data_IF_795786936410
#
_entry.id   IF_795786936410
#
_cell.length_a   1.000
_cell.length_b   1.000
_cell.length_c   1.000
_cell.angle_alpha   90.00
_cell.angle_beta   90.00
_cell.angle_gamma   90.00
#
_symmetry.space_group_name_H-M   'P 1'
#
loop_
_entity.id
_entity.type
_entity.pdbx_description
1 polymer ?
#
# COMPACT_ATOMS: atom_id res chain seq x y z
N UNK A 1 5.92 72.37 -16.30
CA UNK A 1 5.71 71.08 -17.65
C UNK A 1 6.31 70.24 -17.34
N UNK A 2 6.10 69.13 -17.04
CA UNK A 2 6.71 67.83 -17.11
C UNK A 2 8.06 66.94 -17.68
N UNK A 3 9.29 66.43 -17.16
CA UNK A 3 9.86 65.81 -17.84
C UNK A 3 10.61 64.58 -16.46
N UNK A 4 9.96 64.04 -15.72
CA UNK A 4 10.19 62.49 -15.89
C UNK A 4 11.34 61.70 -15.96
N UNK A 5 11.52 61.03 -14.56
CA UNK A 5 12.56 60.36 -14.26
C UNK A 5 11.88 58.71 -14.05
N UNK A 6 12.97 57.66 -14.66
CA UNK A 6 12.50 56.29 -14.95
C UNK A 6 13.34 55.99 -14.10
N UNK A 7 12.59 54.99 -13.25
CA UNK A 7 12.45 54.48 -11.64
C UNK A 7 12.40 52.97 -12.78
N UNK A 8 13.91 52.36 -13.00
CA UNK A 8 13.82 50.99 -13.58
C UNK A 8 12.96 49.73 -12.22
N UNK A 9 11.76 49.25 -12.02
CA UNK A 9 11.85 48.79 -10.86
C UNK A 9 12.11 46.94 -11.29
N UNK A 10 13.46 46.48 -11.28
CA UNK A 10 13.57 45.39 -11.55
C UNK A 10 12.55 44.33 -10.57
N UNK A 11 11.67 43.42 -11.72
CA UNK A 11 10.49 42.67 -10.80
C UNK A 11 11.51 41.39 -11.10
N UNK A 12 12.04 41.40 -9.87
CA UNK A 12 12.34 39.60 -9.30
C UNK A 12 11.56 38.77 -9.35
N UNK A 13 11.22 37.84 -10.58
CA UNK A 13 10.46 36.63 -10.51
C UNK A 13 10.83 35.74 -9.83
N UNK A 14 10.67 35.71 -8.24
CA UNK A 14 11.47 34.55 -7.92
C UNK A 14 10.66 33.28 -8.17
N UNK A 15 10.90 33.00 -9.58
CA UNK A 15 10.59 31.34 -9.92
C UNK A 15 11.29 30.19 -8.55
N UNK A 16 9.82 30.08 -7.07
CA UNK A 16 10.76 29.29 -6.28
C UNK A 16 10.98 27.75 -6.57
N UNK A 17 11.94 27.57 -7.43
CA UNK A 17 12.76 26.46 -8.11
C UNK A 17 12.83 25.70 -6.94
N UNK A 18 12.42 24.53 -6.38
CA UNK A 18 12.37 23.68 -5.26
C UNK A 18 14.07 23.54 -5.33
N UNK A 19 14.59 23.81 -4.17
CA UNK A 19 16.06 23.65 -4.43
C UNK A 19 16.68 22.40 -4.02
N UNK A 20 17.37 21.48 -4.87
CA UNK A 20 18.02 20.25 -4.94
C UNK A 20 18.39 19.84 -3.41
N UNK A 21 18.14 18.69 -3.21
CA UNK A 21 18.70 17.76 -2.31
C UNK A 21 20.42 17.98 -1.85
N UNK A 22 20.52 17.86 -0.63
CA UNK A 22 22.06 18.26 -0.05
C UNK A 22 22.10 17.09 0.96
N UNK A 23 21.26 16.56 1.55
CA UNK A 23 21.24 15.32 2.17
C UNK A 23 19.92 14.35 2.42
N UNK A 24 20.08 12.98 2.22
CA UNK A 24 19.00 12.13 1.73
C UNK A 24 19.05 10.89 2.58
N UNK A 25 17.48 10.80 2.91
CA UNK A 25 16.78 10.36 3.60
C UNK A 25 17.04 8.72 2.63
N UNK A 26 17.63 7.91 3.07
CA UNK A 26 17.62 6.97 2.49
C UNK A 26 16.59 6.11 3.07
N UNK A 27 15.46 5.16 2.60
CA UNK A 27 14.57 4.14 3.25
C UNK A 27 14.76 2.83 2.61
N UNK A 28 15.45 2.12 3.42
CA UNK A 28 15.35 0.75 3.63
C UNK A 28 14.62 -0.63 3.59
N UNK A 29 14.96 -1.90 3.08
CA UNK A 29 14.03 -3.11 3.42
C UNK A 29 14.64 -3.42 4.84
N UNK A 30 13.45 -3.75 6.01
CA UNK A 30 13.64 -3.88 7.08
C UNK A 30 14.81 -5.19 7.25
N UNK A 31 15.07 -5.78 6.39
CA UNK A 31 16.41 -7.16 6.44
C UNK A 31 17.60 -6.49 5.87
N UNK A 32 17.54 -5.24 5.26
CA UNK A 32 18.54 -4.83 4.63
C UNK A 32 18.97 -3.66 6.28
N UNK A 33 18.22 -3.59 7.20
CA UNK A 33 18.81 -2.93 8.30
C UNK A 33 19.67 -3.50 9.20
N UNK A 34 20.86 -2.79 9.73
CA UNK A 34 21.55 -3.67 10.68
C UNK A 34 21.15 -3.38 11.91
N UNK A 35 21.55 -4.02 12.91
CA UNK A 35 20.89 -4.17 14.06
C UNK A 35 20.71 -3.23 14.79
N UNK A 36 21.87 -2.08 14.60
CA UNK A 36 22.13 -0.70 14.92
C UNK A 36 20.58 -0.10 14.58
N UNK A 37 20.67 0.23 13.69
CA UNK A 37 19.61 0.89 12.45
C UNK A 37 18.39 0.36 13.34
N UNK A 38 17.87 -1.09 13.37
CA UNK A 38 16.38 -1.31 13.62
C UNK A 38 16.43 -1.01 15.02
N UNK A 39 17.42 -0.82 16.22
CA UNK A 39 17.36 -0.28 17.66
C UNK A 39 17.01 0.91 17.51
N UNK A 40 17.89 1.65 16.64
CA UNK A 40 17.62 2.88 16.68
C UNK A 40 16.25 3.61 16.15
N UNK A 41 15.45 2.88 15.35
CA UNK A 41 14.23 2.80 14.63
C UNK A 41 13.40 2.35 16.19
N UNK A 42 13.37 1.48 16.68
CA UNK A 42 12.42 1.07 17.99
C UNK A 42 12.28 2.16 18.82
N UNK A 43 13.79 2.81 19.76
CA UNK A 43 14.33 3.31 20.43
C UNK A 43 13.13 4.54 19.97
N UNK A 44 13.29 4.77 19.19
CA UNK A 44 12.68 6.43 18.34
C UNK A 44 10.77 5.89 18.40
N UNK A 45 10.45 5.31 17.76
CA UNK A 45 9.33 4.56 17.98
C UNK A 45 8.83 4.67 19.21
N UNK A 46 9.18 4.52 19.94
CA UNK A 46 8.95 4.22 21.71
C UNK A 46 9.09 5.25 22.18
N UNK A 47 9.86 6.19 21.74
CA UNK A 47 9.95 7.79 22.51
C UNK A 47 8.88 8.35 21.80
N UNK A 48 8.31 8.16 20.32
CA UNK A 48 7.41 9.40 20.31
C UNK A 48 5.65 8.74 20.82
N UNK A 49 5.84 7.18 21.21
CA UNK A 49 5.02 6.88 21.61
C UNK A 49 4.77 7.49 22.88
N UNK A 50 5.69 7.60 23.83
CA UNK A 50 5.87 8.09 24.93
C UNK A 50 5.30 9.74 25.43
N UNK A 51 5.78 10.45 24.07
CA UNK A 51 5.48 11.82 24.25
C UNK A 51 4.16 12.62 23.40
N UNK A 52 3.54 11.32 23.25
CA UNK A 52 1.81 11.75 22.22
C UNK A 52 2.48 12.10 20.68
N UNK A 53 3.52 12.20 20.16
CA UNK A 53 3.61 12.30 18.88
C UNK A 53 2.59 11.36 17.71
N UNK A 54 3.19 10.41 18.45
CA UNK A 54 2.80 8.86 17.64
C UNK A 54 0.79 9.13 17.57
N UNK A 55 0.40 9.42 18.33
CA UNK A 55 -1.35 10.04 18.88
C UNK A 55 -1.60 10.59 17.80
N UNK A 56 -0.46 11.85 17.54
CA UNK A 56 -1.12 12.87 16.36
C UNK A 56 -1.28 12.38 15.08
N UNK A 57 -0.35 11.11 14.65
CA UNK A 57 -0.59 10.66 13.65
C UNK A 57 -2.30 9.66 13.26
N UNK A 58 -2.28 9.06 14.31
CA UNK A 58 -3.42 8.03 14.33
C UNK A 58 -4.54 8.72 14.18
N UNK A 59 -4.61 9.80 15.21
CA UNK A 59 -5.57 11.06 15.03
C UNK A 59 -6.03 11.81 13.42
N UNK A 60 -4.74 11.83 13.38
CA UNK A 60 -5.20 12.31 11.68
C UNK A 60 -5.61 11.55 11.04
N UNK A 61 -4.99 10.32 10.84
CA UNK A 61 -5.90 9.30 9.97
C UNK A 61 -7.29 9.20 10.40
N UNK A 62 -7.24 8.67 11.91
CA UNK A 62 -8.75 8.68 12.23
C UNK A 62 -9.56 9.95 11.27
N UNK A 63 -9.32 10.85 11.82
CA UNK A 63 -10.03 12.16 10.94
C UNK A 63 -10.39 12.32 9.92
N UNK A 64 -9.67 12.02 8.93
CA UNK A 64 -9.58 12.11 7.52
C UNK A 64 -9.53 11.01 6.74
N UNK A 65 -10.58 9.99 7.39
CA UNK A 65 -10.76 8.61 6.60
C UNK A 65 -11.52 8.46 5.60
N UNK A 66 -12.08 8.89 5.66
CA UNK A 66 -13.41 9.51 4.20
C UNK A 66 -12.92 10.34 2.97
N UNK A 67 -12.06 10.84 3.34
CA UNK A 67 -10.89 11.58 2.18
C UNK A 67 -9.72 11.05 1.85
N UNK A 68 -9.14 10.13 2.47
CA UNK A 68 -8.03 9.89 2.48
C UNK A 68 -7.91 8.40 1.79
N UNK A 69 -9.08 7.19 2.09
CA UNK A 69 -9.23 6.22 1.18
C UNK A 69 -10.49 6.31 -0.15
N UNK A 70 -9.61 5.32 -0.95
CA UNK A 70 -10.96 5.03 -2.17
C UNK A 70 -11.51 6.32 -2.46
N UNK A 71 -9.78 7.39 -2.67
CA UNK A 71 -9.99 8.57 -3.01
C UNK A 71 -8.73 8.80 -3.93
N UNK A 72 -8.37 9.81 -4.95
CA UNK A 72 -7.16 10.06 -5.73
C UNK A 72 -6.08 10.73 -4.49
N UNK A 73 -6.90 11.35 -3.06
CA UNK A 73 -5.78 11.94 -1.55
C UNK A 73 -4.91 10.39 -1.40
N UNK A 74 -5.06 9.34 -1.67
CA UNK A 74 -4.67 7.90 -1.09
C UNK A 74 -3.30 8.51 -1.07
N UNK A 75 -2.55 8.54 -2.27
CA UNK A 75 -1.37 8.70 -1.93
C UNK A 75 -0.32 9.27 -1.80
N UNK A 76 -0.82 10.88 -2.11
CA UNK A 76 0.15 12.04 -1.80
C UNK A 76 -0.30 12.30 -0.32
N UNK A 77 -1.77 12.27 -0.06
CA UNK A 77 -1.77 12.03 1.64
C UNK A 77 -0.61 11.68 2.63
N UNK A 78 -0.94 10.16 2.27
CA UNK A 78 0.08 9.02 3.02
C UNK A 78 1.20 8.99 2.69
N UNK A 79 1.71 9.45 1.74
CA UNK A 79 3.23 9.95 1.48
C UNK A 79 3.86 11.10 2.49
N UNK A 80 2.98 12.28 2.22
CA UNK A 80 3.16 13.38 3.69
C UNK A 80 2.82 12.60 5.33
N UNK A 81 1.85 12.03 5.37
CA UNK A 81 1.49 11.54 6.59
C UNK A 81 3.32 10.89 7.29
N UNK A 82 3.93 9.76 5.75
CA UNK A 82 4.78 9.18 6.52
C UNK A 82 6.11 10.03 6.58
N UNK A 83 6.24 10.98 5.82
CA UNK A 83 7.01 11.86 5.81
C UNK A 83 7.05 12.85 7.02
N UNK A 84 6.04 13.23 7.33
CA UNK A 84 5.75 13.39 9.02
C UNK A 84 6.08 13.42 10.24
N UNK A 85 5.69 11.94 10.00
CA UNK A 85 6.00 10.60 10.59
C UNK A 85 7.17 10.28 11.24
N UNK A 86 8.35 10.14 9.69
CA UNK A 86 9.85 9.82 10.17
C UNK A 86 10.77 11.33 10.19
N UNK A 87 9.68 12.36 10.35
CA UNK A 87 10.26 13.59 10.95
C UNK A 87 10.13 13.78 12.35
N UNK A 88 9.11 13.47 13.01
CA UNK A 88 9.13 12.90 14.58
C UNK A 88 10.33 12.22 15.14
N UNK A 89 10.33 10.77 14.35
CA UNK A 89 11.22 9.81 14.49
C UNK A 89 12.73 10.29 14.44
N UNK A 90 12.98 11.45 13.76
CA UNK A 90 14.61 11.86 13.55
C UNK A 90 14.93 13.21 14.32
N UNK A 91 13.38 13.79 14.95
CA UNK A 91 13.85 14.80 16.33
C UNK A 91 14.08 13.66 17.83
N UNK A 92 13.81 12.20 17.74
CA UNK A 92 14.55 11.88 18.82
C UNK A 92 15.96 11.22 18.17
N UNK A 93 16.49 10.66 16.95
CA UNK A 93 17.37 10.30 16.40
C UNK A 93 17.71 10.79 14.74
N UNK A 94 18.19 11.59 14.65
CA UNK A 94 18.64 11.99 12.88
C UNK A 94 19.07 11.27 12.22
N UNK A 95 19.41 9.84 12.43
CA UNK A 95 20.03 9.00 11.68
C UNK A 95 19.22 7.90 10.99
N UNK A 96 17.45 8.29 12.01
CA UNK A 96 16.39 7.12 11.56
C UNK A 96 15.88 7.47 10.18
N UNK A 97 15.76 6.36 9.72
CA UNK A 97 14.64 6.44 8.27
C UNK A 97 13.06 5.53 8.75
N UNK A 98 12.51 5.68 8.01
CA UNK A 98 11.38 4.71 7.94
C UNK A 98 12.07 3.77 6.77
N UNK A 99 11.57 2.19 7.96
CA UNK A 99 11.91 1.43 6.70
C UNK A 99 10.63 0.87 5.99
N UNK A 100 10.91 0.25 4.87
CA UNK A 100 9.36 -0.44 4.09
C UNK A 100 9.72 -2.06 4.44
N UNK A 101 8.62 -2.52 3.98
CA UNK A 101 8.16 -4.10 4.02
C UNK A 101 7.84 -4.26 2.42
N UNK A 102 8.75 -4.93 1.78
CA UNK A 102 8.58 -5.65 0.61
C UNK A 102 7.87 -7.13 0.52
N UNK A 103 6.56 -6.51 0.92
CA UNK A 103 5.79 -7.74 0.60
C UNK A 103 5.67 -8.42 -0.82
N UNK A 104 6.02 -7.92 -1.50
CA UNK A 104 5.96 -8.55 -3.01
C UNK A 104 6.93 -9.29 -2.95
N UNK A 105 7.77 -9.11 -2.48
CA UNK A 105 9.17 -10.53 -2.60
C UNK A 105 9.01 -11.90 -1.85
N UNK A 106 8.02 -12.19 -1.22
CA UNK A 106 7.61 -13.02 -0.69
C UNK A 106 5.62 -13.77 -0.76
N UNK A 107 5.05 -12.58 -1.67
CA UNK A 107 3.57 -13.20 -1.63
C UNK A 107 2.88 -14.09 -1.48
N UNK A 108 3.32 -15.20 -1.74
CA UNK A 108 3.12 -16.55 -1.18
C UNK A 108 3.21 -17.19 -0.18
N UNK A 109 3.76 -16.67 0.71
CA UNK A 109 3.97 -17.07 2.24
C UNK A 109 4.53 -15.88 3.28
N UNK A 110 3.83 -14.56 3.22
CA UNK A 110 4.84 -13.29 3.48
C UNK A 110 4.94 -13.36 5.03
N UNK A 111 4.70 -14.03 5.77
CA UNK A 111 4.70 -14.56 7.10
C UNK A 111 5.82 -15.03 7.26
N UNK A 112 5.64 -16.73 6.74
CA UNK A 112 6.78 -17.55 7.23
C UNK A 112 8.10 -17.49 6.47
N UNK A 113 7.72 -16.67 5.78
CA UNK A 113 9.27 -16.66 4.61
C UNK A 113 9.92 -15.10 5.05
N UNK A 114 9.52 -14.22 5.99
CA UNK A 114 10.11 -13.00 6.69
C UNK A 114 9.70 -13.14 8.30
N UNK A 115 11.44 -14.25 8.68
CA UNK A 115 11.20 -14.05 10.27
C UNK A 115 12.06 -12.75 11.30
N UNK A 116 12.73 -12.29 9.91
CA UNK A 116 13.39 -10.82 10.95
C UNK A 116 12.00 -10.05 10.86
N UNK A 117 10.90 -10.02 10.32
CA UNK A 117 9.89 -8.99 10.44
C UNK A 117 8.53 -9.97 11.82
N UNK A 118 8.68 -11.35 11.22
CA UNK A 118 7.62 -12.42 12.49
C UNK A 118 8.60 -13.29 13.34
N UNK A 119 8.62 -12.71 13.70
CA UNK A 119 9.47 -13.73 15.14
C UNK A 119 8.99 -13.64 16.53
N UNK A 120 9.94 -14.13 17.19
CA UNK A 120 9.46 -13.09 18.76
C UNK A 120 10.63 -12.86 19.53
N UNK A 121 11.87 -12.04 18.02
CA UNK A 121 12.77 -11.60 18.56
C UNK A 121 12.41 -9.74 18.84
N UNK A 122 13.40 -9.32 20.07
CA UNK A 122 12.82 -7.82 20.30
C UNK A 122 13.26 -7.21 19.24
N UNK A 123 13.56 -7.62 18.18
CA UNK A 123 13.40 -6.19 16.85
C UNK A 123 12.72 -6.53 15.46
N UNK A 124 11.69 -7.60 15.93
CA UNK A 124 10.50 -7.87 14.91
C UNK A 124 9.72 -7.23 15.28
N UNK A 125 8.61 -7.18 14.89
CA UNK A 125 6.87 -6.23 14.97
C UNK A 125 6.57 -7.54 15.60
N UNK A 126 6.66 -8.99 16.35
CA UNK A 126 6.38 -10.11 16.79
C UNK A 126 5.91 -10.65 16.09
N UNK A 127 4.69 -11.69 16.49
CA UNK A 127 3.97 -12.51 16.51
C UNK A 127 2.17 -12.68 16.65
N UNK A 128 1.38 -13.53 15.55
CA UNK A 128 0.13 -12.91 16.12
C UNK A 128 -0.16 -13.98 17.82
N UNK A 129 -1.11 -13.17 18.20
CA UNK A 129 -1.76 -13.84 19.19
C UNK A 129 -3.02 -13.54 19.40
N UNK A 130 -3.23 -14.93 20.80
CA UNK A 130 -4.94 -14.41 20.87
C UNK A 130 -5.20 -13.34 21.45
N UNK A 131 -5.02 -12.01 21.63
CA UNK A 131 -5.48 -11.00 22.11
C UNK A 131 -4.33 -9.72 21.95
N UNK A 132 -3.47 -9.51 23.21
CA UNK A 132 -2.80 -8.48 23.07
C UNK A 132 -1.41 -9.16 22.63
N UNK A 133 -0.52 -8.32 21.48
CA UNK A 133 0.82 -8.61 21.23
C UNK A 133 1.56 -8.84 22.63
N UNK A 134 2.37 -9.84 22.63
CA UNK A 134 3.23 -9.79 23.79
C UNK A 134 4.65 -10.33 23.27
N UNK A 135 5.11 -10.18 22.36
CA UNK A 135 6.48 -10.30 22.04
C UNK A 135 6.69 -9.02 20.81
N UNK A 136 7.74 -9.26 20.14
CA UNK A 136 8.20 -8.48 18.83
C UNK A 136 8.51 -7.06 20.43
N UNK A 137 9.15 -6.01 19.54
CA UNK A 137 9.32 -4.65 20.23
C UNK A 137 8.20 -3.97 20.16
N UNK A 138 7.09 -4.54 20.02
CA UNK A 138 5.36 -4.42 20.20
C UNK A 138 4.81 -4.75 20.90
N UNK A 139 5.80 -5.54 22.08
CA UNK A 139 4.84 -6.86 23.59
C UNK A 139 4.40 -5.17 24.30
N UNK A 140 3.24 -5.71 24.29
CA UNK A 140 2.91 -4.52 25.62
C UNK A 140 2.50 -3.34 24.91
N UNK A 141 2.33 -2.74 23.78
CA UNK A 141 1.71 -1.95 23.36
C UNK A 141 0.28 -1.68 23.43
N UNK A 142 -0.22 -0.76 24.08
CA UNK A 142 -1.35 0.05 24.21
C UNK A 142 -1.57 1.06 23.40
N UNK A 143 -3.34 0.84 23.11
CA UNK A 143 -3.53 2.01 21.95
C UNK A 143 -3.30 3.42 22.13
N UNK A 144 -3.37 4.66 21.43
CA UNK A 144 -2.27 5.57 22.35
C UNK A 144 -3.31 6.51 22.72
N UNK A 145 -5.02 6.15 22.64
CA UNK A 145 -6.20 6.32 23.39
C UNK A 145 -6.40 5.93 24.38
N UNK A 146 -5.75 5.21 25.28
CA UNK A 146 -5.92 4.28 26.29
C UNK A 146 -6.59 3.11 26.32
N UNK A 147 -7.12 3.58 25.17
CA UNK A 147 -8.66 1.96 25.29
C UNK A 147 -8.20 1.05 24.40
N UNK A 148 -7.93 0.02 25.00
CA UNK A 148 -7.17 -1.61 24.16
C UNK A 148 -5.34 -1.64 23.85
N UNK A 149 -5.27 -2.80 23.74
CA UNK A 149 -3.86 -2.99 22.97
C UNK A 149 -3.64 -3.30 21.55
N UNK A 150 -2.71 -3.81 21.31
CA UNK A 150 -2.55 -4.11 19.77
C UNK A 150 -2.98 -4.84 19.74
N UNK A 151 -3.54 -5.81 18.37
CA UNK A 151 -3.79 -7.09 18.15
C UNK A 151 -3.36 -7.42 16.32
N UNK A 152 -2.82 -8.76 16.50
CA UNK A 152 -3.10 -9.07 15.31
C UNK A 152 -3.55 -10.86 15.34
N UNK A 153 -4.31 -11.42 14.09
CA UNK A 153 -4.64 -12.05 13.94
C UNK A 153 -4.74 -12.92 12.93
N UNK A 154 -3.61 -12.86 12.12
CA UNK A 154 -3.39 -13.34 10.74
C UNK A 154 -2.77 -14.79 10.87
N UNK A 155 -3.89 -15.70 9.69
CA UNK A 155 -3.39 -16.95 8.85
C UNK A 155 -2.32 -17.41 8.67
N UNK A 156 -1.10 -18.38 9.03
CA UNK A 156 -0.24 -18.62 8.73
C UNK A 156 0.16 -18.89 7.17
N UNK A 157 -0.70 -18.96 6.34
CA UNK A 157 -1.09 -19.11 4.83
C UNK A 157 -1.49 -17.97 4.09
N UNK A 158 -1.46 -16.89 4.20
CA UNK A 158 -2.01 -15.43 3.91
C UNK A 158 -0.95 -15.34 2.67
N UNK A 159 -1.16 -14.79 1.75
CA UNK A 159 -0.79 -14.76 0.69
C UNK A 159 -1.20 -12.96 0.14
N UNK A 160 -0.06 -12.28 -0.32
CA UNK A 160 -0.17 -11.17 -0.50
C UNK A 160 0.18 -10.73 -2.20
N UNK A 161 -0.05 -9.69 -2.53
CA UNK A 161 0.38 -10.02 -4.46
C UNK A 161 1.51 -9.77 -4.58
N UNK A 162 2.12 -10.99 -5.03
CA UNK A 162 3.22 -11.07 -5.49
C UNK A 162 4.39 -10.14 -6.77
N UNK A 163 5.79 -10.17 -6.86
CA UNK A 163 6.36 -9.29 -7.63
C UNK A 163 5.99 -9.13 -8.83
N UNK A 164 5.30 -10.39 -9.04
CA UNK A 164 5.05 -10.45 -10.82
C UNK A 164 3.55 -9.90 -11.06
N UNK A 165 2.44 -9.81 -9.77
CA UNK A 165 1.51 -8.70 -10.22
C UNK A 165 1.48 -7.50 -9.59
N UNK A 166 2.62 -7.06 -8.89
CA UNK A 166 2.97 -5.92 -8.46
C UNK A 166 3.99 -4.87 -9.93
N UNK A 167 4.75 -5.88 -10.28
CA UNK A 167 5.31 -5.36 -11.31
C UNK A 167 4.59 -4.94 -12.93
N UNK A 168 3.44 -6.37 -13.34
CA UNK A 168 2.78 -6.18 -14.20
C UNK A 168 1.43 -5.09 -14.59
N UNK A 169 0.87 -4.93 -13.21
CA UNK A 169 -0.14 -4.58 -13.04
C UNK A 169 -0.06 -3.18 -12.41
N UNK A 170 0.86 -2.99 -11.33
CA UNK A 170 0.87 -1.61 -10.32
C UNK A 170 2.02 -0.89 -11.04
N UNK A 171 3.06 -1.29 -11.53
CA UNK A 171 4.21 -0.53 -12.09
C UNK A 171 4.02 0.02 -13.33
N UNK A 172 2.93 -0.76 -14.27
CA UNK A 172 3.04 -0.17 -15.89
C UNK A 172 1.55 0.22 -15.95
N UNK A 173 0.93 1.02 -15.22
CA UNK A 173 -0.53 1.01 -14.95
C UNK A 173 0.22 2.48 -15.83
N UNK A 174 -1.12 2.97 -16.93
CA UNK A 174 -0.79 4.03 -17.71
C UNK A 174 -1.01 5.39 -17.50
N UNK A 175 -1.51 5.69 -15.88
CA UNK A 175 -2.44 6.91 -15.46
C UNK A 175 -2.45 6.51 -14.14
N UNK A 176 -2.45 7.80 -12.81
CA UNK A 176 -2.69 7.73 -11.81
C UNK A 176 -4.03 6.83 -11.79
N UNK A 177 -5.17 6.96 -12.32
CA UNK A 177 -6.26 6.22 -12.09
C UNK A 177 -6.56 4.38 -12.38
N UNK A 178 -5.40 4.42 -12.89
CA UNK A 178 -5.00 2.79 -13.11
C UNK A 178 -4.18 1.89 -11.99
N UNK A 179 -3.13 3.12 -11.86
CA UNK A 179 -2.08 2.78 -11.44
C UNK A 179 -2.84 3.06 -9.84
N UNK A 180 -3.60 3.63 -9.07
CA UNK A 180 -4.31 3.82 -7.55
C UNK A 180 -5.37 2.47 -7.36
N UNK A 181 -5.98 2.08 -8.58
CA UNK A 181 -6.89 1.30 -8.98
C UNK A 181 -6.39 0.06 -8.70
N UNK A 182 -4.85 -0.24 -9.32
CA UNK A 182 -4.42 -1.43 -8.94
C UNK A 182 -3.93 -1.58 -7.60
N UNK A 183 -3.04 -0.63 -6.96
CA UNK A 183 -2.62 -0.71 -6.20
C UNK A 183 -3.35 -0.74 -4.31
N UNK A 184 -4.17 -0.13 -4.37
CA UNK A 184 -5.33 0.00 -3.33
C UNK A 184 -5.59 -0.96 -2.34
N UNK A 185 -6.14 -1.91 -3.78
CA UNK A 185 -6.86 -3.12 -3.28
C UNK A 185 -5.84 -3.91 -3.18
N UNK A 186 -4.46 -4.11 -3.08
CA UNK A 186 -3.16 -5.10 -2.52
C UNK A 186 -2.97 -4.56 -1.84
N UNK A 187 -2.82 -2.63 -1.29
CA UNK A 187 -3.15 -2.57 -0.04
C UNK A 187 -3.80 -2.75 0.71
N UNK A 188 -4.93 -2.92 0.57
CA UNK A 188 -6.25 -3.41 1.68
C UNK A 188 -5.79 -5.12 2.07
N UNK A 189 -5.36 -5.57 0.91
CA UNK A 189 -5.45 -7.20 1.14
C UNK A 189 -4.34 -7.20 2.40
N UNK A 190 -2.99 -6.19 2.14
CA UNK A 190 -2.17 -6.65 3.40
C UNK A 190 -2.76 -6.31 5.04
N UNK A 191 -3.72 -5.61 4.57
CA UNK A 191 -4.48 -4.48 5.97
C UNK A 191 -5.21 -5.74 6.68
N UNK A 192 -5.81 -6.21 5.62
CA UNK A 192 -7.02 -7.19 6.29
C UNK A 192 -6.13 -8.58 6.52
N UNK A 193 -5.35 -9.17 5.94
CA UNK A 193 -4.51 -10.19 6.28
C UNK A 193 -3.90 -10.09 7.36
N UNK A 194 -3.03 -8.81 7.71
CA UNK A 194 -2.14 -8.87 8.97
C UNK A 194 -3.26 -8.57 10.54
N UNK A 195 -4.40 -8.02 10.27
CA UNK A 195 -5.22 -7.65 11.01
C UNK A 195 -5.77 -9.06 11.63
N UNK A 196 -6.29 -9.59 10.59
CA UNK A 196 -7.21 -11.06 10.86
C UNK A 196 -8.65 -11.11 11.64
N UNK A 197 -9.00 -11.94 12.46
CA UNK A 197 -10.13 -11.32 12.72
C UNK A 197 -10.23 -10.59 13.99
N UNK A 198 -10.13 -8.91 13.64
CA UNK A 198 -10.64 -8.27 14.95
C UNK A 198 -9.20 -7.71 15.51
N UNK A 199 -8.29 -7.65 14.47
CA UNK A 199 -6.68 -7.33 14.66
C UNK A 199 -6.70 -5.49 14.14
N UNK A 200 -5.84 -4.74 14.68
CA UNK A 200 -6.28 -3.46 14.47
C UNK A 200 -6.15 -3.18 13.23
N UNK A 201 -5.27 -3.64 12.21
CA UNK A 201 -4.78 -3.75 10.67
C UNK A 201 -5.65 -3.83 9.96
N UNK A 202 -6.70 -4.64 10.15
CA UNK A 202 -8.51 -4.75 9.58
C UNK A 202 -9.08 -3.23 9.43
N UNK A 203 -8.95 -2.28 10.71
CA UNK A 203 -9.91 -1.00 10.89
C UNK A 203 -8.90 0.30 10.69
N UNK A 204 -9.60 0.57 9.71
CA UNK A 204 -9.05 2.22 9.32
C UNK A 204 -8.84 3.04 9.79
N UNK A 205 -9.78 2.67 10.89
CA UNK A 205 -9.65 3.93 11.93
C UNK A 205 -8.57 3.52 13.41
N UNK A 206 -8.28 2.72 13.51
CA UNK A 206 -7.06 2.43 14.57
C UNK A 206 -6.02 1.58 13.86
N UNK A 207 -5.87 1.20 12.54
CA UNK A 207 -4.98 0.45 11.57
C UNK A 207 -3.58 1.18 12.32
N UNK A 208 -2.80 3.02 12.08
CA UNK A 208 -1.91 3.26 12.54
C UNK A 208 -0.95 3.24 13.62
N UNK A 209 -1.96 2.06 14.88
CA UNK A 209 -1.45 2.08 15.89
C UNK A 209 -0.17 1.64 15.97
N UNK A 210 -0.63 0.39 14.83
CA UNK A 210 0.14 -0.82 14.44
C UNK A 210 1.69 -0.51 13.86
N UNK A 211 2.71 -0.39 14.40
CA UNK A 211 3.79 0.08 13.58
C UNK A 211 4.18 -0.29 12.10
N UNK A 212 3.69 -1.43 12.07
CA UNK A 212 3.54 -2.24 10.83
C UNK A 212 2.90 -1.69 9.54
N UNK A 213 1.78 -0.89 10.24
CA UNK A 213 1.11 0.27 9.21
C UNK A 213 2.16 1.02 8.62
N UNK A 214 3.06 1.64 9.49
CA UNK A 214 4.31 2.38 8.36
C UNK A 214 4.83 1.62 7.73
N UNK A 215 5.64 0.64 7.72
CA UNK A 215 6.54 -0.42 6.89
C UNK A 215 5.12 -0.79 5.86
N UNK A 216 4.50 -0.99 6.15
CA UNK A 216 3.64 -1.27 4.98
C UNK A 216 3.30 0.08 4.13
N UNK A 217 3.08 1.08 4.21
CA UNK A 217 2.65 2.05 3.37
C UNK A 217 3.73 3.14 3.02
N UNK A 218 5.21 2.50 3.94
CA UNK A 218 6.39 3.33 3.44
C UNK A 218 6.34 2.09 2.09
N UNK A 219 6.03 0.72 1.78
CA UNK A 219 6.55 0.60 0.72
C UNK A 219 5.70 0.30 -0.52
N UNK A 220 4.09 0.72 -0.29
CA UNK A 220 3.37 1.67 -1.00
C UNK A 220 3.61 2.77 -1.38
N UNK A 221 4.57 3.93 -0.73
CA UNK A 221 4.92 4.94 -1.44
C UNK A 221 6.13 4.44 -2.49
N UNK A 222 7.29 3.32 -1.83
CA UNK A 222 8.21 2.96 -2.41
C UNK A 222 7.45 2.70 -4.25
N UNK A 223 6.39 1.93 -4.36
CA UNK A 223 5.56 1.58 -5.48
C UNK A 223 5.32 2.92 -6.36
N UNK A 224 4.70 4.02 -5.50
CA UNK A 224 3.99 5.11 -6.11
C UNK A 224 5.58 5.91 -6.73
N UNK A 225 6.63 6.14 -6.08
CA UNK A 225 7.74 6.75 -6.35
C UNK A 225 8.16 5.89 -7.50
N UNK A 226 8.33 4.55 -7.86
CA UNK A 226 8.94 3.74 -8.64
C UNK A 226 7.67 4.05 -10.17
N UNK A 227 6.62 4.19 -9.78
CA UNK A 227 5.82 4.37 -11.03
C UNK A 227 5.85 5.67 -11.52
N UNK A 228 6.23 6.87 -10.73
CA UNK A 228 6.20 8.18 -11.12
C UNK A 228 7.77 8.20 -11.77
N UNK A 229 8.81 7.60 -11.60
CA UNK A 229 10.12 7.46 -12.33
C UNK A 229 10.05 6.97 -13.37
N UNK A 230 9.04 6.05 -14.11
CA UNK A 230 9.15 5.50 -15.25
C UNK A 230 8.71 6.48 -16.08
N UNK A 231 7.72 7.76 -15.70
CA UNK A 231 7.62 9.03 -17.26
C UNK A 231 7.53 10.16 -16.13
N UNK A 232 7.76 10.96 -16.66
CA UNK A 232 8.14 12.42 -16.60
C UNK A 232 6.50 13.08 -16.55
N UNK A 233 5.36 12.89 -17.00
CA UNK A 233 4.02 12.90 -16.94
C UNK A 233 3.26 12.28 -15.62
N UNK A 234 3.75 11.29 -15.08
CA UNK A 234 3.59 10.06 -14.04
C UNK A 234 3.71 11.27 -12.82
N UNK A 235 4.76 11.99 -12.81
CA UNK A 235 5.26 13.13 -11.85
C UNK A 235 4.09 13.82 -11.32
N UNK A 236 3.31 14.60 -12.12
CA UNK A 236 2.12 15.15 -12.00
C UNK A 236 0.65 14.29 -12.42
N UNK A 237 0.54 13.30 -12.81
CA UNK A 237 -0.82 12.69 -13.12
C UNK A 237 -1.53 12.51 -11.48
N UNK A 238 -2.46 13.29 -11.75
CA UNK A 238 -3.62 12.90 -10.45
C UNK A 238 -4.78 13.55 -11.26
N UNK A 239 -6.00 12.63 -11.09
CA UNK A 239 -7.51 12.96 -11.34
C UNK A 239 -8.73 13.01 -10.60
N UNK A 240 -7.90 13.99 -9.35
CA UNK A 240 -8.77 14.12 -8.33
C UNK A 240 -9.12 15.64 -8.18
N UNK A 241 -8.88 16.74 -9.41
CA UNK A 241 -8.91 17.59 -9.04
C UNK A 241 -8.11 18.65 -9.29
N UNK A 242 -8.23 20.14 -8.46
CA UNK A 242 -6.98 20.87 -8.21
C UNK A 242 -5.76 20.75 -7.45
N UNK A 243 -4.86 20.29 -7.84
CA UNK A 243 -3.47 19.46 -7.05
C UNK A 243 -3.19 21.20 -6.10
N UNK A 244 -3.56 22.07 -6.22
CA UNK A 244 -2.99 23.46 -5.74
C UNK A 244 -3.53 23.55 -4.19
N UNK A 245 -4.73 22.28 -3.98
CA UNK A 245 -5.46 22.42 -2.77
C UNK A 245 -4.56 21.78 -1.92
N UNK A 246 -4.97 21.81 -0.64
CA UNK A 246 -4.24 21.28 0.71
C UNK A 246 -4.60 19.88 1.18
N UNK A 247 -3.80 18.92 1.40
CA UNK A 247 -4.07 18.01 2.16
C UNK A 247 -4.91 18.01 3.16
N UNK A 248 -5.95 17.08 3.27
CA UNK A 248 -6.79 17.74 5.01
C UNK A 248 -5.98 16.99 5.92
N UNK A 249 -5.90 18.04 7.22
CA UNK A 249 -5.14 17.97 8.07
C UNK A 249 -3.73 17.97 7.72
N UNK A 250 -3.06 17.96 6.74
CA UNK A 250 -1.71 18.03 6.52
C UNK A 250 -1.75 19.57 5.79
N UNK A 251 -2.25 20.67 6.37
CA UNK A 251 -1.77 21.71 5.97
C UNK A 251 -0.35 22.21 6.62
N UNK A 252 0.66 23.46 6.06
CA UNK A 252 0.37 24.29 4.69
C UNK A 252 0.72 23.08 3.26
N UNK A 253 0.60 22.07 3.19
CA UNK A 253 1.26 21.02 1.91
C UNK A 253 0.50 20.47 1.33
N UNK A 254 0.43 21.11 0.16
CA UNK A 254 -0.56 20.75 -1.36
C UNK A 254 -0.55 19.57 -1.98
N UNK A 255 -0.95 19.18 -2.46
CA UNK A 255 -1.58 17.63 -3.39
C UNK A 255 0.09 17.54 -4.10
N UNK A 256 -0.02 18.60 -4.92
CA UNK A 256 1.35 19.11 -5.99
C UNK A 256 2.55 18.78 -5.39
N UNK A 257 2.71 19.34 -3.98
CA UNK A 257 4.11 19.35 -3.15
C UNK A 257 4.15 17.89 -2.85
N UNK A 258 3.08 17.11 -2.19
CA UNK A 258 3.62 15.78 -2.13
C UNK A 258 3.91 15.27 -2.97
N UNK A 259 3.14 14.88 -4.39
CA UNK A 259 3.64 14.51 -5.74
C UNK A 259 4.01 14.67 -6.35
N UNK A 260 4.90 16.12 -6.09
CA UNK A 260 6.42 16.41 -6.36
C UNK A 260 7.99 16.29 -5.95
N UNK A 261 7.38 16.22 -4.41
CA UNK A 261 8.19 16.46 -3.57
C UNK A 261 9.54 15.26 -3.50
N UNK A 262 9.62 14.34 -3.67
CA UNK A 262 10.53 13.01 -3.58
C UNK A 262 11.24 13.92 -4.25
N UNK A 263 13.06 14.30 -3.92
CA UNK A 263 14.16 14.87 -4.54
C UNK A 263 14.35 16.26 -4.70
N UNK A 264 13.43 16.75 -4.21
CA UNK A 264 13.43 18.22 -3.26
C UNK A 264 13.92 18.41 -2.20
N UNK A 265 13.92 20.08 -1.79
CA UNK A 265 14.10 20.46 -0.36
C UNK A 265 13.12 20.19 0.42
N UNK A 266 13.08 19.50 1.77
CA UNK A 266 12.35 19.48 2.77
C UNK A 266 11.71 17.73 2.22
N UNK A 267 11.60 16.80 1.39
CA UNK A 267 11.31 15.73 0.60
C UNK A 267 12.80 14.88 0.05
N UNK A 268 13.91 14.87 0.34
CA UNK A 268 15.20 14.81 0.38
C UNK A 268 15.06 12.34 0.68
N UNK A 269 14.00 12.45 -0.26
CA UNK A 269 13.70 11.00 0.05
C UNK A 269 14.10 10.07 -0.61
N UNK A 270 15.25 8.92 -0.66
CA UNK A 270 15.20 7.84 -1.74
C UNK A 270 14.70 6.54 -0.97
N UNK A 271 14.46 5.61 -2.03
CA UNK A 271 13.98 4.22 -1.70
C UNK A 271 15.60 3.47 -2.00
N UNK A 272 16.60 3.05 -1.34
CA UNK A 272 17.06 1.47 -1.40
C UNK A 272 16.55 0.25 -2.04
N UNK A 273 17.05 -0.35 -3.31
CA UNK A 273 16.22 -1.56 -3.63
C UNK A 273 16.84 -2.64 -2.39
N UNK A 274 15.79 -3.68 -2.20
CA UNK A 274 16.08 -4.98 -1.72
C UNK A 274 17.01 -5.78 -1.83
N UNK A 275 18.22 -5.98 -1.17
CA UNK A 275 19.79 -6.11 -1.52
C UNK A 275 18.87 -7.83 -1.53
N UNK A 276 18.34 -8.78 -1.09
CA UNK A 276 17.97 -9.99 -1.21
C UNK A 276 16.23 -9.98 -1.70
N UNK A 277 16.56 -9.69 -3.22
CA UNK A 277 15.32 -9.68 -3.99
C UNK A 277 15.40 -11.42 -3.95
N UNK A 278 13.76 -12.48 -3.94
CA UNK A 278 14.07 -13.51 -4.20
C UNK A 278 14.40 -14.30 -5.85
N UNK A 279 15.45 -14.61 -6.15
CA UNK A 279 15.60 -15.32 -7.32
C UNK A 279 14.81 -16.88 -7.62
N UNK A 280 14.08 -17.15 -6.58
CA UNK A 280 13.21 -18.18 -7.15
C UNK A 280 11.82 -18.06 -7.21
N UNK A 281 11.72 -17.69 -8.71
CA UNK A 281 10.37 -17.88 -8.87
C UNK A 281 10.01 -18.76 -9.52
N UNK A 282 8.74 -19.74 -9.44
CA UNK A 282 8.24 -20.87 -9.42
C UNK A 282 8.15 -21.23 -10.90
N UNK A 283 9.31 -22.20 -11.41
CA UNK A 283 9.71 -22.36 -12.99
C UNK A 283 8.16 -23.07 -13.81
N UNK A 284 6.78 -22.93 -12.94
CA UNK A 284 5.45 -23.47 -13.30
C UNK A 284 4.45 -22.62 -12.70
N UNK A 285 3.42 -22.61 -13.62
CA UNK A 285 2.32 -21.59 -14.20
C UNK A 285 0.94 -21.74 -12.77
N UNK A 286 1.03 -22.72 -12.50
CA UNK A 286 -0.01 -23.22 -12.01
C UNK A 286 -0.30 -22.65 -10.58
N UNK A 287 -0.02 -21.90 -9.63
CA UNK A 287 -0.59 -20.94 -8.38
C UNK A 287 -1.01 -19.34 -8.86
N UNK A 288 -1.38 -19.31 -10.03
CA UNK A 288 -1.41 -17.54 -10.70
C UNK A 288 -2.86 -17.46 -10.60
N UNK A 289 -3.48 -18.68 -11.63
CA UNK A 289 -4.77 -18.42 -12.13
C UNK A 289 -5.98 -18.87 -10.98
N UNK A 290 -5.75 -19.36 -10.01
CA UNK A 290 -6.78 -20.21 -9.26
C UNK A 290 -6.64 -19.42 -7.61
N UNK A 291 -5.33 -19.07 -7.93
CA UNK A 291 -5.30 -18.73 -6.65
C UNK A 291 -5.70 -16.64 -6.80
N UNK A 292 -5.06 -15.98 -7.87
CA UNK A 292 -6.01 -14.47 -8.01
C UNK A 292 -7.31 -14.47 -7.88
N UNK A 293 -8.12 -15.83 -8.85
CA UNK A 293 -9.07 -15.69 -8.50
C UNK A 293 -9.93 -16.19 -7.06
N UNK A 294 -9.23 -16.81 -6.45
CA UNK A 294 -9.42 -17.52 -5.15
C UNK A 294 -9.07 -16.11 -4.09
N UNK A 295 -7.58 -15.32 -4.28
CA UNK A 295 -7.90 -14.22 -3.52
C UNK A 295 -8.80 -13.08 -3.64
N UNK A 296 -9.39 -12.74 -5.52
CA UNK A 296 -10.72 -11.82 -5.40
C UNK A 296 -11.90 -12.49 -4.98
N UNK A 297 -12.15 -13.84 -4.83
CA UNK A 297 -13.24 -14.10 -3.95
C UNK A 297 -13.69 -14.35 -2.38
N UNK A 298 -11.89 -14.71 -1.71
CA UNK A 298 -11.80 -13.95 -0.66
C UNK A 298 -11.97 -12.74 0.43
N UNK A 299 -11.23 -11.58 -0.62
CA UNK A 299 -10.62 -10.17 -0.68
C UNK A 299 -12.67 -10.03 -0.56
N UNK A 300 -13.50 -10.52 -1.54
CA UNK A 300 -15.18 -10.14 -1.19
C UNK A 300 -15.91 -10.71 0.12
N UNK A 301 -14.98 -11.49 0.60
CA UNK A 301 -15.71 -12.49 2.06
C UNK A 301 -15.52 -11.99 3.07
N UNK A 302 -13.90 -11.63 3.50
CA UNK A 302 -13.71 -10.68 4.84
C UNK A 302 -14.05 -9.30 4.54
N UNK A 303 -14.11 -8.51 3.76
CA UNK A 303 -15.48 -7.08 3.76
C UNK A 303 -16.81 -7.11 4.15
N UNK A 304 -17.14 -8.79 4.74
CA UNK A 304 -18.74 -8.28 5.40
C UNK A 304 -18.51 -8.52 7.11
N UNK A 305 -17.43 -7.98 7.30
CA UNK A 305 -17.78 -7.65 8.91
C UNK A 305 -19.13 -7.19 8.83
N UNK A 306 -20.09 -7.54 9.88
CA UNK A 306 -21.90 -7.22 9.83
C UNK A 306 -22.28 -6.23 10.10
N UNK A 307 -23.36 -5.37 9.75
CA UNK A 307 -24.50 -4.94 10.48
C UNK A 307 -24.98 -5.89 10.83
N UNK A 308 -25.72 -6.16 12.29
CA UNK A 308 -26.50 -6.25 12.90
C UNK A 308 -26.91 -5.06 12.89
N UNK A 309 -27.91 -4.70 12.09
CA UNK A 309 -28.66 -3.41 13.27
C UNK A 309 -29.87 -4.44 13.77
N UNK A 310 -29.89 -3.17 15.15
CA UNK A 310 -30.57 -4.08 16.03
C UNK A 310 -31.90 -3.66 15.83
N UNK A 311 -32.70 -4.59 15.36
CA UNK A 311 -34.09 -4.36 15.41
C UNK A 311 -34.52 -6.06 14.55
N UNK A 312 -34.23 -7.10 15.22
CA UNK A 312 -35.45 -8.47 15.15
C UNK A 312 -35.40 -8.99 16.13
N UNK A 313 -36.41 -8.89 17.04
CA UNK A 313 -36.92 -9.84 17.95
C UNK A 313 -37.10 -11.51 17.06
N UNK A 314 -36.08 -11.95 17.12
CA UNK A 314 -36.85 -13.68 17.27
C UNK A 314 -35.97 -14.69 17.83
N UNK A 315 -36.24 -14.88 19.28
CA UNK A 315 -35.44 -16.16 19.89
C UNK A 315 -35.62 -17.28 19.09
N UNK A 316 -34.35 -18.14 19.11
CA UNK A 316 -34.75 -19.31 19.31
C UNK A 316 -32.91 -20.43 19.65
N UNK A 317 -33.22 -20.47 20.76
CA UNK A 317 -32.80 -21.98 21.90
C UNK A 317 -31.80 -22.17 21.17
N UNK A 318 -30.34 -22.60 22.28
CA UNK A 318 -28.99 -23.53 22.43
C UNK A 318 -30.12 -25.06 22.36
N UNK A 319 -29.56 -26.31 21.83
CA UNK A 319 -29.15 -27.35 22.11
C UNK A 319 -28.05 -27.95 21.58
N UNK A 320 -27.17 -28.77 21.90
CA UNK A 320 -25.88 -29.31 21.84
C UNK A 320 -25.84 -30.65 20.91
N UNK A 321 -24.59 -31.22 20.23
CA UNK A 321 -24.23 -32.28 20.07
C UNK A 321 -22.95 -32.42 18.70
N UNK A 322 -22.23 -33.09 19.20
CA UNK A 322 -21.20 -34.31 18.25
C UNK A 322 -20.70 -34.16 17.29
N UNK A 323 -19.29 -34.39 17.98
CA UNK A 323 -18.19 -34.35 16.25
C UNK A 323 -18.83 -35.64 15.38
N UNK A 324 -17.64 -35.16 14.66
CA UNK A 324 -16.50 -36.39 13.63
C UNK A 324 -16.43 -35.72 12.05
N UNK A 325 -15.01 -35.74 12.33
CA UNK A 325 -14.21 -36.12 11.36
C UNK A 325 -14.59 -37.45 10.22
N UNK A 326 -14.71 -37.13 8.71
CA UNK A 326 -14.76 -38.26 8.05
C UNK A 326 -15.08 -37.89 6.48
N UNK A 327 -13.63 -38.37 6.12
CA UNK A 327 -13.37 -38.88 4.47
C UNK A 327 -15.10 -38.45 3.65
N UNK A 328 -15.15 -37.33 2.34
CA UNK A 328 -15.58 -38.02 0.54
C UNK A 328 -15.42 -36.94 -0.39
N UNK A 329 -14.85 -37.24 -1.25
CA UNK A 329 -15.15 -36.85 -2.33
C UNK A 329 -15.33 -35.53 -2.54
N UNK A 330 -14.25 -34.72 -3.16
CA UNK A 330 -14.37 -33.59 -4.08
C UNK A 330 -15.30 -33.75 -5.04
N UNK A 331 -16.49 -32.71 -4.62
CA UNK A 331 -17.80 -31.88 -5.17
C UNK A 331 -17.49 -31.20 -6.13
N UNK A 332 -17.74 -31.12 -7.36
CA UNK A 332 -16.88 -30.32 -8.33
C UNK A 332 -18.57 -28.67 -7.79
N UNK A 333 -17.96 -27.80 -7.10
CA UNK A 333 -18.74 -26.74 -6.93
C UNK A 333 -19.47 -25.93 -8.34
N UNK A 334 -20.75 -25.56 -7.97
CA UNK A 334 -21.24 -24.73 -8.91
C UNK A 334 -20.73 -23.44 -9.56
N UNK A 335 -21.07 -23.16 -11.02
CA UNK A 335 -20.54 -21.70 -10.77
C UNK A 335 -20.77 -20.30 -10.65
N UNK A 336 -20.11 -20.29 -9.33
CA UNK A 336 -20.95 -19.07 -8.36
C UNK A 336 -21.27 -17.83 -9.00
N UNK A 337 -22.14 -16.91 -8.96
CA UNK A 337 -22.83 -15.62 -9.81
C UNK A 337 -21.59 -14.46 -9.43
N UNK A 338 -21.51 -14.01 -10.43
CA UNK A 338 -20.67 -12.01 -10.33
C UNK A 338 -21.49 -11.60 -8.74
N UNK A 339 -20.25 -11.47 -8.38
CA UNK A 339 -20.85 -10.21 -7.02
C UNK A 339 -20.08 -8.65 -7.71
N UNK A 340 -20.95 -7.31 -6.62
CA UNK A 340 -20.81 -6.36 -7.50
C UNK A 340 -19.34 -5.46 -6.84
N UNK A 341 -19.24 -4.21 -7.29
CA UNK A 341 -18.38 -3.62 -6.70
C UNK A 341 -19.33 -2.98 -5.49
N UNK A 342 -18.19 -2.80 -4.18
CA UNK A 342 -19.48 -2.38 -3.16
C UNK A 342 -20.15 -1.12 -3.55
N UNK A 343 -21.49 -0.43 -3.25
CA UNK A 343 -22.23 0.49 -3.66
C UNK A 343 -22.11 1.88 -2.81
N UNK A 344 -21.73 1.81 -1.47
CA UNK A 344 -20.76 2.93 -0.81
C UNK A 344 -19.56 3.26 -1.43
N UNK A 345 -18.96 2.00 -1.89
CA UNK A 345 -17.55 2.88 -2.36
C UNK A 345 -17.65 3.70 -3.86
N UNK A 346 -18.61 2.81 -4.37
CA UNK A 346 -19.03 3.64 -5.88
C UNK A 346 -19.79 4.97 -5.97
N UNK A 347 -20.61 5.43 -4.46
CA UNK A 347 -21.42 6.00 -4.52
C UNK A 347 -20.43 7.47 -3.57
N UNK A 348 -19.54 7.31 -3.34
CA UNK A 348 -18.31 8.39 -2.94
C UNK A 348 -17.69 8.51 -4.03
N UNK A 349 -17.12 7.88 -4.61
CA UNK A 349 -15.57 8.00 -5.69
C UNK A 349 -16.78 8.54 -6.67
N UNK A 350 -17.81 8.44 -7.26
CA UNK A 350 -18.87 9.19 -8.09
C UNK A 350 -19.02 10.02 -7.72
N UNK A 351 -19.63 10.85 -6.46
CA UNK A 351 -20.01 12.36 -6.20
C UNK A 351 -18.40 12.77 -6.34
N UNK A 352 -17.71 12.40 -5.17
CA UNK A 352 -16.09 13.11 -5.43
C UNK A 352 -15.29 13.13 -6.96
N UNK A 353 -15.60 12.15 -8.19
CA UNK A 353 -14.84 12.21 -9.50
C UNK A 353 -16.37 13.38 -10.53
N UNK A 354 -17.29 13.52 -9.81
CA UNK A 354 -18.70 14.33 -10.69
C UNK A 354 -18.96 13.33 -11.92
N UNK A 355 -18.98 12.14 -11.71
CA UNK A 355 -19.36 11.28 -12.38
C UNK A 355 -20.29 10.68 -12.10
N UNK A 356 -21.05 9.55 -12.72
CA UNK A 356 -22.07 8.63 -12.59
C UNK A 356 -21.56 7.58 -11.58
N UNK A 357 -22.38 7.02 -11.25
CA UNK A 357 -22.23 5.80 -10.25
C UNK A 357 -21.49 4.81 -11.63
N UNK A 358 -22.34 4.70 -12.21
CA UNK A 358 -22.55 3.79 -13.47
C UNK A 358 -21.45 3.60 -14.31
N UNK A 359 -20.83 5.24 -14.70
CA UNK A 359 -20.26 5.90 -15.22
C UNK A 359 -18.81 5.40 -15.17
N UNK A 360 -18.31 5.39 -13.70
CA UNK A 360 -17.28 4.53 -12.87
C UNK A 360 -16.96 3.26 -12.72
N UNK A 361 -18.31 2.64 -12.36
CA UNK A 361 -18.49 1.07 -12.78
C UNK A 361 -17.71 0.69 -13.83
N UNK A 362 -18.41 0.97 -15.21
CA UNK A 362 -18.12 0.81 -16.19
C UNK A 362 -16.49 1.28 -16.54
N UNK A 363 -15.94 2.29 -16.10
CA UNK A 363 -14.58 2.98 -16.18
C UNK A 363 -13.73 1.26 -15.40
N UNK A 364 -14.18 1.56 -14.21
CA UNK A 364 -13.57 -0.09 -13.35
C UNK A 364 -13.40 -1.25 -13.98
N UNK A 365 -14.50 -1.80 -14.37
CA UNK A 365 -14.69 -3.09 -15.30
C UNK A 365 -13.95 -3.01 -16.50
N UNK A 366 -13.66 -1.88 -17.09
CA UNK A 366 -13.57 -1.73 -18.41
C UNK A 366 -11.68 -1.04 -18.30
N UNK A 367 -11.20 -0.77 -17.38
CA UNK A 367 -9.65 -0.66 -17.07
C UNK A 367 -9.44 -2.58 -16.34
N UNK A 368 -10.50 -3.45 -15.53
CA UNK A 368 -9.84 -4.67 -15.24
C UNK A 368 -9.97 -5.69 -16.37
N UNK A 369 -10.78 -5.41 -17.35
CA UNK A 369 -10.68 -6.05 -18.73
C UNK A 369 -9.23 -6.07 -19.53
N UNK A 370 -8.85 -4.60 -19.82
CA UNK A 370 -7.51 -4.05 -20.68
C UNK A 370 -7.02 -4.81 -19.69
N UNK A 371 -6.43 -4.96 -17.79
CA UNK A 371 -5.31 -5.09 -17.48
C UNK A 371 -5.24 -6.38 -17.18
N UNK A 372 -5.97 -7.37 -17.73
CA UNK A 372 -6.18 -8.93 -18.17
C UNK A 372 -5.94 -9.06 -19.32
N UNK A 373 -6.38 -8.55 -20.52
CA UNK A 373 -5.32 -8.34 -21.55
C UNK A 373 -3.85 -8.23 -21.66
N UNK A 374 -3.68 -7.52 -21.03
CA UNK A 374 -2.05 -6.87 -21.12
C UNK A 374 -1.02 -8.07 -20.44
N UNK A 375 -1.56 -8.34 -19.00
CA UNK A 375 -1.01 -9.50 -18.51
C UNK A 375 -1.01 -10.77 -19.09
N UNK A 376 -1.90 -11.12 -20.09
CA UNK A 376 -1.82 -12.09 -21.23
C UNK A 376 -1.03 -12.13 -22.08
N UNK A 377 -0.45 -10.37 -23.05
CA UNK A 377 0.12 -10.26 -23.56
C UNK A 377 1.81 -10.42 -23.33
N UNK A 378 1.44 -9.62 -22.03
CA UNK A 378 3.20 -9.84 -21.04
C UNK A 378 3.38 -11.29 -20.77
N UNK A 379 2.18 -12.05 -20.21
CA UNK A 379 2.83 -13.82 -20.80
C UNK A 379 3.32 -14.39 -21.97
N UNK A 380 2.84 -14.19 -22.80
CA UNK A 380 2.74 -14.67 -24.32
C UNK A 380 4.30 -14.06 -24.72
N UNK A 381 4.84 -13.32 -24.40
CA UNK A 381 5.73 -12.33 -24.85
C UNK A 381 6.95 -12.92 -24.24
N UNK A 382 6.91 -12.74 -22.90
CA UNK A 382 7.61 -13.30 -22.02
C UNK A 382 7.97 -14.99 -22.26
N UNK A 383 7.15 -15.96 -22.43
CA UNK A 383 6.87 -17.09 -22.67
C UNK A 383 8.02 -17.62 -24.10
N UNK A 384 7.96 -16.65 -25.00
CA UNK A 384 9.09 -16.74 -25.98
C UNK A 384 10.03 -16.28 -26.03
N UNK A 385 10.44 -15.34 -25.05
CA UNK A 385 11.88 -14.81 -24.47
C UNK A 385 12.62 -16.21 -24.03
N UNK A 386 11.62 -16.51 -22.63
CA UNK A 386 12.50 -17.74 -21.73
C UNK A 386 12.08 -19.10 -22.97
N UNK A 387 11.53 -19.62 -24.07
CA UNK A 387 11.92 -20.27 -24.71
C UNK A 387 12.93 -20.16 -25.41
N UNK A 388 13.41 -19.58 -25.75
CA UNK A 388 14.28 -18.45 -26.84
C UNK A 388 15.53 -18.60 -26.20
N UNK A 389 15.66 -18.45 -24.92
CA UNK A 389 16.68 -18.07 -23.90
C UNK A 389 16.58 -19.08 -23.24
N UNK A 390 16.88 -20.03 -23.23
CA UNK A 390 16.17 -20.94 -22.01
C UNK A 390 17.55 -20.83 -20.10
N UNK A 391 18.81 -20.37 -20.79
CA UNK A 391 19.61 -20.06 -19.51
C UNK A 391 19.14 -18.48 -19.19
N UNK A 392 18.67 -17.51 -20.03
CA UNK A 392 17.98 -16.39 -19.26
C UNK A 392 16.95 -16.66 -17.57
N UNK A 393 17.08 -15.84 -17.07
CA UNK A 393 16.62 -15.66 -15.81
C UNK A 393 14.84 -14.79 -15.79
N UNK A 394 14.23 -15.34 -15.23
CA UNK A 394 13.01 -14.15 -15.27
C UNK A 394 12.94 -13.23 -15.61
N UNK A 395 13.92 -12.50 -14.55
CA UNK A 395 14.40 -11.33 -14.55
C UNK A 395 14.76 -10.35 -15.46
N UNK A 396 15.57 -11.29 -16.25
CA UNK A 396 16.36 -10.88 -17.37
C UNK A 396 15.21 -11.21 -18.67
N UNK A 397 14.60 -11.94 -18.49
CA UNK A 397 12.88 -11.95 -19.24
C UNK A 397 12.22 -10.79 -19.12
N UNK A 398 12.48 -10.43 -17.87
CA UNK A 398 11.44 -9.19 -17.49
C UNK A 398 12.24 -8.18 -17.94
N UNK A 399 13.17 -7.71 -17.56
CA UNK A 399 13.76 -6.32 -18.04
C UNK A 399 13.71 -6.66 -19.78
N UNK A 400 14.40 -8.00 -20.66
CA UNK A 400 13.74 -8.22 -21.83
C UNK A 400 12.74 -7.37 -22.04
N UNK A 401 11.51 -7.93 -21.57
CA UNK A 401 9.96 -7.78 -22.46
C UNK A 401 9.73 -6.28 -22.04
N UNK A 402 10.45 -5.87 -20.56
CA UNK A 402 9.85 -4.52 -20.33
C UNK A 402 10.20 -3.34 -21.27
N UNK A 403 11.77 -3.40 -21.45
CA UNK A 403 12.88 -2.47 -22.01
C UNK A 403 12.32 -2.80 -23.65
N UNK A 404 11.83 -3.51 -24.16
CA UNK A 404 11.42 -4.10 -25.84
C UNK A 404 10.14 -3.72 -26.13
N UNK A 405 8.80 -3.87 -24.85
CA UNK A 405 7.87 -3.43 -24.74
C UNK A 405 7.30 -2.17 -25.88
N UNK A 406 7.27 -2.51 -27.34
CA UNK A 406 6.42 -1.83 -28.12
C UNK A 406 5.11 -2.06 -27.88
N UNK A 407 4.06 -1.35 -27.87
CA UNK A 407 2.49 -1.22 -28.00
C UNK A 407 1.99 -1.87 -28.70
N UNK A 408 1.27 -3.03 -29.24
CA UNK A 408 0.55 -3.65 -30.34
C UNK A 408 -1.10 -2.71 -30.06
N UNK A 409 -1.10 -1.57 -30.86
CA UNK A 409 -2.68 -1.35 -30.58
C UNK A 409 -3.21 0.33 -29.23
N UNK A 410 -2.22 0.91 -29.47
CA UNK A 410 -2.30 2.05 -28.96
C UNK A 410 -1.00 3.08 -28.92
N UNK A 411 -0.35 3.24 -30.09
CA UNK A 411 0.28 4.67 -30.31
C UNK A 411 -1.02 5.70 -30.50
N UNK A 412 -1.50 6.35 -30.19
CA UNK A 412 -2.28 7.38 -30.60
C UNK A 412 -2.61 8.02 -29.30
#
# INVERSE_FOLDING_TARGET
MKLAAFLLLRLLLVTSALAACTTWRTRKEWRDLSLTEKRNFINAVNRIRANGDYAKYVGIHYRNIDAIHSTPLFLPWHREMLRRFEDSLRKVDPSVTLPYWDWSNEGGNPIKLNPALFSSSDTSVGTKSSGCMRDGFVSGYTHTNSKGCLRRDYDDHVRFPDYTTVAVYVLNAPNYDAFIGGLEPDHNSVHNNIGGDGGDMTDASVSPEDPIFYFHHTNVDRLYDAWQRRGKSRITSYNGGNINSQLPGLSPVTISQSMKGIGTSGWCIRYQAYSNVKKNVPKRRDSFQSDARALLQRYNHTTSLRRRDASDNDGFVVAPGKSRCGSGRYKTHPRQPFIPLSDRWLTITSKQLNITKNALEKRVRASERARQRRAKQYDDELDVYLEKNPQATYHEGFQHVVNNWKWRGYDD
#
